data_IF_944952958071
#
_entry.id   IF_944952958071
#
_cell.length_a   1.000
_cell.length_b   1.000
_cell.length_c   1.000
_cell.angle_alpha   90.00
_cell.angle_beta   90.00
_cell.angle_gamma   90.00
#
_symmetry.space_group_name_H-M   'P 1'
#
loop_
_entity.id
_entity.type
_entity.pdbx_description
1 polymer ?
#
# COMPACT_ATOMS: atom_id res chain seq x y z
N UNK A 1 -28.38 29.88 42.45
CA UNK A 1 -28.36 29.05 41.47
C UNK A 1 -27.64 27.99 41.17
N UNK A 2 -28.12 26.74 41.08
CA UNK A 2 -26.87 25.74 40.51
C UNK A 2 -26.94 25.48 38.83
N UNK A 3 -25.53 25.72 38.74
CA UNK A 3 -25.01 25.54 37.05
C UNK A 3 -25.60 23.81 37.01
N UNK A 4 -26.30 23.42 35.91
CA UNK A 4 -26.62 22.49 35.10
C UNK A 4 -25.61 21.81 34.84
N UNK A 5 -25.67 20.39 35.64
CA UNK A 5 -24.30 19.15 35.33
C UNK A 5 -23.69 19.09 33.61
N UNK A 6 -24.70 19.08 32.54
CA UNK A 6 -23.93 19.49 31.14
C UNK A 6 -23.04 20.84 30.79
N UNK A 7 -23.44 21.28 31.86
CA UNK A 7 -22.34 22.40 31.44
C UNK A 7 -21.15 22.35 32.13
N UNK A 8 -21.11 21.89 33.63
CA UNK A 8 -19.77 21.34 33.68
C UNK A 8 -19.10 20.55 33.31
N UNK A 9 -19.77 19.70 32.10
CA UNK A 9 -19.05 18.11 31.98
C UNK A 9 -18.38 18.85 30.43
N UNK A 10 -19.42 19.57 29.85
CA UNK A 10 -18.42 20.82 28.54
C UNK A 10 -17.21 21.63 29.11
N UNK A 11 -17.33 22.04 30.12
CA UNK A 11 -16.29 22.98 31.15
C UNK A 11 -14.82 22.00 31.02
N UNK A 12 -15.42 21.14 31.68
CA UNK A 12 -14.44 19.92 32.14
C UNK A 12 -13.66 19.50 30.99
N UNK A 13 -14.40 19.06 29.97
CA UNK A 13 -13.98 18.37 28.34
C UNK A 13 -12.91 20.02 27.78
N UNK A 14 -13.26 20.94 27.51
CA UNK A 14 -12.90 21.80 27.34
C UNK A 14 -11.33 22.17 28.62
N UNK A 15 -11.60 22.46 29.95
CA UNK A 15 -9.98 22.06 30.65
C UNK A 15 -9.16 21.35 30.38
N UNK A 16 -9.67 19.48 29.99
CA UNK A 16 -8.65 18.72 29.99
C UNK A 16 -8.12 19.03 28.40
N UNK A 17 -8.97 19.30 27.10
CA UNK A 17 -8.24 19.70 26.08
C UNK A 17 -7.05 20.65 26.51
N UNK A 18 -7.24 22.01 26.98
CA UNK A 18 -6.45 23.20 27.69
C UNK A 18 -5.43 23.05 28.60
N UNK A 19 -5.47 21.93 29.24
CA UNK A 19 -4.53 21.88 30.23
C UNK A 19 -3.41 20.30 29.93
N UNK A 20 -3.89 19.23 28.97
CA UNK A 20 -3.27 18.01 28.41
C UNK A 20 -2.26 18.33 27.22
N UNK A 21 -1.45 19.19 27.44
CA UNK A 21 0.25 20.03 26.67
C UNK A 21 0.88 18.41 25.76
N UNK A 22 0.12 17.28 26.48
CA UNK A 22 0.93 16.00 25.83
C UNK A 22 0.32 16.03 24.04
N UNK A 23 1.55 16.03 23.27
CA UNK A 23 1.34 15.26 21.99
C UNK A 23 0.33 14.52 22.02
N UNK A 24 -0.46 15.03 21.09
CA UNK A 24 -1.94 14.08 20.76
C UNK A 24 -1.02 13.02 19.71
N UNK A 25 0.05 11.96 20.14
CA UNK A 25 0.86 10.95 18.99
C UNK A 25 0.00 9.65 18.49
N UNK A 26 -0.52 10.03 17.63
CA UNK A 26 -1.79 8.52 17.14
C UNK A 26 -0.73 7.91 16.57
N UNK A 27 -0.70 6.93 17.06
CA UNK A 27 -0.38 5.47 15.94
C UNK A 27 -0.65 4.77 15.65
N UNK A 28 -0.49 4.86 14.09
CA UNK A 28 -1.84 3.98 12.79
C UNK A 28 -0.49 2.95 12.85
N UNK A 29 -1.04 1.56 12.58
CA UNK A 29 -0.82 0.34 12.15
C UNK A 29 -0.30 0.78 10.53
N UNK A 30 0.24 0.38 9.94
CA UNK A 30 0.31 0.67 8.46
C UNK A 30 1.14 -0.24 7.91
N UNK A 31 0.65 -0.75 6.84
CA UNK A 31 2.11 -2.12 5.83
C UNK A 31 2.75 -0.63 5.34
N UNK A 32 4.86 -1.25 5.50
CA UNK A 32 5.37 -0.81 4.78
C UNK A 32 6.29 -1.50 4.18
N UNK A 33 6.42 -1.22 2.75
CA UNK A 33 7.73 -2.10 1.92
C UNK A 33 8.67 -2.13 2.48
N UNK A 34 9.21 -2.89 2.69
CA UNK A 34 10.79 -3.85 2.75
C UNK A 34 11.42 -3.53 1.83
N UNK A 35 11.23 -2.64 1.00
CA UNK A 35 12.34 -2.47 -0.80
C UNK A 35 12.06 -0.60 -1.03
N UNK A 36 12.78 -0.57 -1.54
CA UNK A 36 12.96 0.88 -2.58
C UNK A 36 12.08 0.81 -3.39
N UNK A 37 11.38 2.09 -3.79
CA UNK A 37 10.48 2.20 -5.04
C UNK A 37 10.83 1.09 -6.56
N UNK A 38 10.65 0.12 -6.67
CA UNK A 38 11.33 -0.53 -7.81
C UNK A 38 11.24 0.16 -9.29
N UNK A 39 10.78 0.86 -9.54
CA UNK A 39 10.18 1.72 -10.51
C UNK A 39 11.94 2.61 -10.64
N UNK A 40 12.28 3.29 -9.67
CA UNK A 40 13.21 3.79 -8.85
C UNK A 40 14.79 3.11 -9.31
N UNK A 41 14.82 1.56 -9.30
CA UNK A 41 15.97 1.34 -9.32
C UNK A 41 16.75 1.25 -10.57
N UNK A 42 17.88 1.74 -10.74
CA UNK A 42 18.82 1.81 -12.15
C UNK A 42 18.56 1.06 -12.69
N UNK A 43 18.40 -0.39 -12.34
CA UNK A 43 18.46 -1.87 -13.16
C UNK A 43 16.70 -2.23 -13.69
N UNK A 44 15.59 -1.27 -13.65
CA UNK A 44 14.41 -1.69 -13.84
C UNK A 44 14.06 -1.60 -15.47
N UNK A 45 14.77 -1.61 -16.17
CA UNK A 45 14.54 -1.59 -17.55
C UNK A 45 15.28 -2.91 -17.88
N UNK A 46 16.71 -3.45 -17.74
CA UNK A 46 17.06 -4.16 -17.76
C UNK A 46 16.79 -5.02 -17.05
N UNK A 47 16.09 -5.51 -16.28
CA UNK A 47 14.98 -6.32 -15.19
C UNK A 47 14.15 -7.04 -16.21
N UNK A 48 13.62 -5.64 -16.47
CA UNK A 48 12.26 -6.10 -17.42
C UNK A 48 12.44 -6.15 -18.55
N UNK A 49 13.32 -6.19 -18.86
CA UNK A 49 13.61 -6.80 -20.81
C UNK A 49 14.58 -8.39 -20.26
N UNK A 50 14.83 -8.58 -19.01
CA UNK A 50 15.34 -9.87 -18.92
C UNK A 50 13.74 -10.98 -18.30
N UNK A 51 13.25 -10.10 -17.30
CA UNK A 51 11.66 -11.50 -16.95
C UNK A 51 11.11 -10.83 -17.20
N UNK A 52 10.67 -10.22 -18.29
CA UNK A 52 9.13 -9.44 -19.02
C UNK A 52 7.92 -9.00 -18.14
N UNK A 53 8.87 -8.88 -17.01
CA UNK A 53 7.59 -8.45 -16.06
C UNK A 53 8.18 -8.08 -14.57
N UNK A 54 7.75 -6.79 -14.44
CA UNK A 54 8.23 -5.93 -13.21
C UNK A 54 7.41 -5.32 -12.13
N UNK A 55 7.25 -5.39 -11.13
CA UNK A 55 6.83 -4.56 -9.77
C UNK A 55 7.49 -2.82 -10.12
N UNK A 56 6.06 -2.18 -10.75
CA UNK A 56 6.30 -0.53 -10.61
C UNK A 56 6.48 0.12 -9.69
N UNK A 57 4.86 0.61 -8.73
CA UNK A 57 5.24 0.69 -7.45
C UNK A 57 3.76 -0.24 -6.91
N UNK A 58 3.93 -0.16 -5.72
CA UNK A 58 3.05 -0.86 -4.51
C UNK A 58 2.94 0.75 -3.60
N UNK A 59 1.30 0.38 -3.20
CA UNK A 59 0.46 1.34 -2.22
C UNK A 59 -0.09 0.13 -0.99
N UNK A 60 -0.07 1.11 -0.27
CA UNK A 60 -0.90 0.37 1.55
C UNK A 60 -2.12 1.11 1.50
N UNK A 61 -2.88 1.03 1.76
CA UNK A 61 -3.88 1.51 2.79
C UNK A 61 -4.76 0.63 3.54
N UNK A 62 -5.76 0.90 4.32
CA UNK A 62 -6.16 0.37 5.53
C UNK A 62 -7.46 -0.85 4.42
N UNK A 63 -7.64 -0.37 3.21
CA UNK A 63 -8.31 -1.35 2.40
C UNK A 63 -7.22 -2.88 1.81
N UNK A 64 -6.11 -2.90 2.18
CA UNK A 64 -4.88 -3.82 1.74
C UNK A 64 -4.15 -3.21 1.09
N UNK A 65 -3.02 -3.83 -0.17
CA UNK A 65 -2.13 -3.63 -0.59
C UNK A 65 -2.75 -3.54 -2.42
N UNK A 66 -2.48 -2.38 -2.98
CA UNK A 66 -2.80 -2.14 -4.51
C UNK A 66 -1.03 -1.88 -5.25
N UNK A 67 -1.21 -2.19 -6.45
CA UNK A 67 0.25 -1.57 -7.09
C UNK A 67 -0.02 -1.73 -8.92
N UNK A 68 0.85 -1.29 -9.34
CA UNK A 68 1.16 -1.07 -10.60
C UNK A 68 2.29 -2.07 -11.13
N UNK A 69 2.08 -2.85 -12.17
CA UNK A 69 2.97 -3.74 -12.74
C UNK A 69 2.98 -3.86 -14.14
N UNK A 70 4.72 -3.67 -14.77
CA UNK A 70 5.33 -3.36 -16.03
C UNK A 70 5.36 -4.89 -16.52
N UNK A 71 4.92 -4.91 -17.78
CA UNK A 71 5.08 -5.81 -18.96
C UNK A 71 5.74 -5.87 -20.22
N UNK A 72 6.49 -6.56 -20.62
CA UNK A 72 6.96 -6.26 -22.25
C UNK A 72 5.84 -7.07 -23.28
N UNK A 73 5.00 -6.45 -24.08
CA UNK A 73 4.05 -6.18 -24.96
C UNK A 73 4.92 -7.34 -26.00
N UNK A 74 4.20 -8.61 -25.58
CA UNK A 74 4.74 -9.95 -26.41
C UNK A 74 4.25 -10.48 -27.24
N UNK A 75 2.41 -10.19 -26.69
CA UNK A 75 1.89 -10.95 -27.56
C UNK A 75 -0.03 -10.00 -26.92
N UNK A 76 -0.38 -9.97 -27.54
CA UNK A 76 -2.12 -9.32 -27.47
C UNK A 76 -2.77 -10.33 -25.85
N UNK A 77 -2.76 -11.83 -25.93
CA UNK A 77 -2.93 -12.40 -24.28
C UNK A 77 -2.32 -12.44 -23.45
N UNK A 78 -2.29 -11.53 -22.64
CA UNK A 78 -1.85 -11.71 -21.25
C UNK A 78 -2.67 -11.72 -19.88
N UNK A 79 -1.80 -12.47 -19.12
CA UNK A 79 -2.34 -12.94 -17.53
C UNK A 79 -1.24 -12.60 -16.76
N UNK A 80 -2.14 -11.37 -15.99
CA UNK A 80 -0.60 -11.06 -15.22
C UNK A 80 -1.33 -11.21 -13.48
N UNK A 81 -0.78 -11.78 -12.51
CA UNK A 81 -1.48 -12.15 -11.68
C UNK A 81 -0.30 -11.91 -10.01
N UNK A 82 -0.90 -11.50 -9.28
CA UNK A 82 -0.15 -11.74 -7.66
C UNK A 82 -0.71 -12.70 -6.64
N UNK A 83 0.82 -13.59 -7.09
CA UNK A 83 0.40 -14.36 -5.69
C UNK A 83 1.62 -13.88 -4.66
N UNK A 84 0.84 -13.98 -3.60
CA UNK A 84 0.89 -13.84 -2.05
C UNK A 84 0.53 -14.33 -0.67
N UNK A 85 0.90 -14.38 0.05
CA UNK A 85 0.90 -15.10 1.49
C UNK A 85 1.00 -14.06 2.92
N UNK A 86 0.16 -14.39 3.90
CA UNK A 86 0.49 -14.04 5.10
C UNK A 86 0.95 -14.73 5.76
N UNK A 87 1.70 -16.13 5.72
CA UNK A 87 1.95 -17.07 6.44
C UNK A 87 3.33 -17.79 5.76
N UNK A 88 4.00 -17.37 4.81
CA UNK A 88 5.57 -17.82 4.69
C UNK A 88 5.71 -18.67 3.90
N UNK A 89 4.39 -18.48 3.15
CA UNK A 89 4.39 -19.27 1.99
C UNK A 89 3.74 -20.67 2.34
N UNK A 90 3.62 -21.14 3.26
CA UNK A 90 2.60 -22.56 3.50
C UNK A 90 1.40 -22.20 3.12
N UNK A 91 0.33 -20.70 2.96
CA UNK A 91 -0.63 -20.64 1.84
C UNK A 91 -0.74 -19.62 1.24
N UNK A 92 -0.88 -20.13 0.20
CA UNK A 92 -0.81 -18.87 -1.12
C UNK A 92 -2.00 -18.44 -1.54
N UNK A 93 -2.25 -17.68 -1.93
CA UNK A 93 -3.75 -17.07 -2.80
C UNK A 93 -2.71 -15.98 -3.62
N UNK A 94 -3.91 -15.88 -5.13
CA UNK A 94 -3.73 -15.46 -6.21
C UNK A 94 -4.97 -14.17 -6.20
N UNK A 95 -4.21 -13.43 -7.15
CA UNK A 95 -5.36 -11.77 -7.02
C UNK A 95 -4.70 -11.13 -8.75
N UNK A 96 -5.84 -11.78 -9.58
CA UNK A 96 -5.34 -10.92 -10.79
C UNK A 96 -5.06 -9.66 -11.11
N UNK A 97 -4.19 -9.37 -11.63
CA UNK A 97 -4.54 -7.83 -11.85
C UNK A 97 -4.85 -7.88 -13.78
N UNK A 98 -5.65 -6.58 -13.60
CA UNK A 98 -6.36 -6.09 -14.68
C UNK A 98 -5.50 -4.74 -15.40
N UNK A 99 -5.40 -4.99 -17.02
CA UNK A 99 -4.80 -4.11 -17.40
C UNK A 99 -5.29 -2.49 -17.75
N UNK A 100 -4.59 -1.57 -17.21
CA UNK A 100 -4.94 -0.34 -17.39
C UNK A 100 -4.57 0.42 -18.53
N UNK A 101 -3.40 0.25 -19.43
CA UNK A 101 -3.33 0.85 -21.09
C UNK A 101 -1.62 0.71 -21.12
N UNK A 102 -1.17 1.03 -22.12
CA UNK A 102 0.08 0.96 -22.72
C UNK A 102 0.92 1.98 -21.61
N UNK A 103 2.03 1.53 -21.65
CA UNK A 103 3.29 2.42 -20.65
C UNK A 103 3.97 3.82 -21.47
N UNK A 104 3.51 3.65 -22.75
CA UNK A 104 3.62 4.69 -23.25
C UNK A 104 3.60 4.57 -24.78
N UNK A 105 3.45 5.62 -25.68
CA UNK A 105 3.02 5.54 -27.31
C UNK A 105 4.01 4.62 -27.99
N UNK A 106 4.87 4.08 -27.95
CA UNK A 106 5.43 2.96 -28.55
C UNK A 106 4.75 1.82 -28.46
N UNK A 107 3.81 1.83 -27.45
CA UNK A 107 2.82 0.02 -27.05
C UNK A 107 4.05 -0.85 -26.89
N UNK A 108 5.57 -0.73 -26.98
CA UNK A 108 6.26 -2.17 -26.36
C UNK A 108 6.13 -2.57 -24.99
N UNK A 109 5.45 -1.86 -24.06
CA UNK A 109 5.49 -2.39 -22.67
C UNK A 109 3.49 -2.24 -22.59
N UNK A 110 2.81 -2.67 -21.53
CA UNK A 110 1.87 -2.40 -20.80
C UNK A 110 2.14 -2.11 -19.21
N UNK A 111 0.78 -1.35 -18.58
CA UNK A 111 0.31 -1.12 -17.18
C UNK A 111 -0.59 -2.27 -16.60
N UNK A 112 -0.62 -2.99 -15.63
CA UNK A 112 -1.45 -3.72 -15.20
C UNK A 112 -1.61 -3.29 -14.08
N UNK A 113 -2.65 -3.26 -13.02
CA UNK A 113 -3.25 -2.76 -11.95
C UNK A 113 -3.27 -4.17 -11.16
N UNK A 114 -3.02 -4.58 -9.90
CA UNK A 114 -3.48 -5.05 -9.15
C UNK A 114 -4.05 -4.72 -7.67
N UNK A 115 -4.84 -5.53 -6.71
CA UNK A 115 -5.12 -4.88 -5.41
C UNK A 115 -5.97 -6.69 -4.60
N UNK A 116 -5.12 -6.56 -3.80
CA UNK A 116 -5.70 -7.88 -2.87
C UNK A 116 -5.66 -7.10 -1.12
N UNK A 117 -7.18 -7.60 -0.44
CA UNK A 117 -7.19 -7.08 0.56
C UNK A 117 -6.23 -7.82 1.47
N UNK A 118 -6.21 -6.90 2.83
CA UNK A 118 -5.50 -7.44 4.21
C UNK A 118 -6.51 -7.29 4.69
N UNK A 119 -6.70 -8.80 5.54
CA UNK A 119 -7.61 -8.29 7.16
C UNK A 119 -6.90 -8.16 7.91
N UNK A 120 -7.73 -6.86 9.22
CA UNK A 120 -6.99 -6.44 9.92
C UNK A 120 -6.26 -6.36 11.13
N UNK A 121 -7.17 -8.49 11.51
CA UNK A 121 -6.49 -8.82 12.00
C UNK A 121 -4.85 -9.92 11.75
N UNK A 122 -4.50 -9.72 10.80
CA UNK A 122 -3.44 -9.78 10.35
C UNK A 122 -2.28 -8.38 10.19
N UNK A 123 -2.92 -7.23 9.89
CA UNK A 123 -2.03 -6.40 10.46
C UNK A 123 -1.43 -5.86 11.77
N UNK A 124 -1.01 -7.28 13.19
CA UNK A 124 0.06 -6.57 14.13
C UNK A 124 0.99 -6.25 13.90
N UNK A 125 1.69 -6.05 14.67
CA UNK A 125 2.84 -4.76 14.28
C UNK A 125 4.04 -6.23 14.27
N UNK A 126 4.76 -6.06 13.57
CA UNK A 126 5.95 -6.79 12.86
C UNK A 126 5.46 -8.19 11.80
N UNK A 127 3.78 -8.08 11.68
CA UNK A 127 3.45 -9.18 10.85
C UNK A 127 3.86 -8.83 9.38
N UNK A 128 3.90 -9.79 8.64
CA UNK A 128 4.71 -9.72 7.00
C UNK A 128 3.88 -9.97 6.00
N UNK A 129 3.47 -9.53 4.69
CA UNK A 129 3.18 -9.95 3.88
C UNK A 129 3.94 -10.12 2.78
N UNK A 130 4.32 -11.42 1.97
CA UNK A 130 5.35 -11.56 0.72
C UNK A 130 4.26 -12.06 -0.34
N UNK A 131 4.84 -10.92 -1.53
CA UNK A 131 4.65 -11.51 -3.17
C UNK A 131 5.49 -11.83 -4.01
N UNK A 132 4.58 -12.24 -4.91
CA UNK A 132 5.66 -12.10 -6.19
C UNK A 132 4.57 -12.17 -7.27
N UNK A 133 5.06 -11.65 -8.60
CA UNK A 133 4.01 -11.27 -9.69
C UNK A 133 4.96 -12.20 -10.61
N UNK A 134 3.03 -12.96 -11.65
CA UNK A 134 3.15 -13.67 -12.71
C UNK A 134 2.96 -13.23 -13.64
N UNK A 135 3.49 -13.64 -14.63
CA UNK A 135 2.99 -13.21 -16.12
C UNK A 135 2.97 -13.86 -16.58
N UNK A 136 1.67 -14.67 -17.48
CA UNK A 136 1.57 -15.54 -17.95
C UNK A 136 1.58 -14.89 -20.07
N UNK A 137 2.31 -15.18 -20.68
CA UNK A 137 2.07 -14.92 -22.39
C UNK A 137 2.52 -15.66 -23.45
N UNK A 138 2.01 -15.75 -24.31
CA UNK A 138 2.83 -16.81 -25.54
C UNK A 138 2.65 -18.41 -25.14
N UNK A 139 2.15 -18.82 -23.91
CA UNK A 139 2.29 -20.68 -23.56
C UNK A 139 3.31 -19.89 -22.58
N UNK A 140 4.19 -19.03 -22.36
CA UNK A 140 5.40 -19.20 -21.24
C UNK A 140 4.73 -18.50 -20.05
N UNK A 141 5.63 -18.74 -18.92
CA UNK A 141 5.50 -18.64 -17.75
C UNK A 141 6.82 -17.61 -16.92
N UNK A 142 6.45 -16.32 -16.35
CA UNK A 142 7.56 -15.30 -16.06
C UNK A 142 7.02 -14.89 -14.40
N UNK A 143 8.46 -14.64 -13.99
CA UNK A 143 8.28 -14.40 -12.78
C UNK A 143 9.31 -13.14 -12.42
N UNK A 144 8.20 -11.80 -11.49
CA UNK A 144 9.03 -10.93 -10.48
C UNK A 144 9.21 -11.52 -9.22
N UNK A 145 9.62 -12.12 -8.70
CA UNK A 145 10.33 -12.57 -6.80
C UNK A 145 11.44 -11.88 -6.32
N UNK A 146 11.58 -10.34 -6.62
CA UNK A 146 12.56 -9.98 -6.49
C UNK A 146 14.12 -9.92 -6.18
N UNK A 147 13.90 -11.18 -7.59
CA UNK A 147 15.87 -11.76 -7.32
C UNK A 147 15.64 -12.62 -5.92
N UNK A 148 14.41 -14.04 -6.01
CA UNK A 148 14.83 -14.70 -4.87
C UNK A 148 13.68 -14.56 -3.58
N UNK A 149 13.88 -12.76 -3.13
CA UNK A 149 13.57 -12.56 -2.24
C UNK A 149 12.42 -12.05 -1.74
N UNK A 150 11.50 -12.41 -2.48
CA UNK A 150 10.16 -11.68 -2.63
C UNK A 150 9.97 -10.13 -2.72
N UNK A 151 8.86 -10.10 -2.82
CA UNK A 151 8.46 -8.62 -2.33
C UNK A 151 8.09 -8.64 -0.96
N UNK A 152 8.13 -8.06 0.13
CA UNK A 152 7.91 -7.74 1.68
C UNK A 152 7.45 -6.77 1.88
N UNK A 153 6.45 -6.87 2.63
CA UNK A 153 5.37 -5.54 3.42
C UNK A 153 5.91 -6.00 5.23
N UNK A 154 6.28 -5.31 5.72
CA UNK A 154 6.26 -5.39 7.05
C UNK A 154 5.24 -4.19 7.75
N UNK A 155 4.45 -4.91 8.88
CA UNK A 155 3.47 -3.72 9.26
C UNK A 155 4.07 -3.04 10.48
N UNK A 156 4.19 -1.64 10.33
CA UNK A 156 4.73 -0.93 11.21
C UNK A 156 3.86 0.50 11.73
N UNK A 157 4.44 0.94 12.94
CA UNK A 157 3.88 2.24 13.59
C UNK A 157 4.10 3.03 12.31
N UNK A 158 3.58 4.02 12.29
CA UNK A 158 3.29 5.07 11.86
C UNK A 158 2.72 6.39 12.89
N UNK A 159 3.54 7.16 13.76
CA UNK A 159 3.07 8.43 14.41
C UNK A 159 2.38 9.13 13.61
N UNK A 160 1.47 9.69 13.81
CA UNK A 160 0.51 10.54 12.64
C UNK A 160 0.80 12.37 14.24
N UNK A 161 2.01 13.19 13.60
CA UNK A 161 1.65 14.09 13.94
C UNK A 161 0.35 15.45 13.85
N UNK A 162 -0.18 15.69 14.18
CA UNK A 162 -1.13 16.38 14.30
C UNK A 162 -0.35 17.76 14.05
N UNK A 163 -0.69 18.68 13.43
CA UNK A 163 0.16 20.24 13.32
C UNK A 163 -0.57 20.95 14.28
N UNK A 164 -0.49 21.51 15.20
CA UNK A 164 -1.00 22.39 16.26
C UNK A 164 -0.60 23.78 15.76
N UNK A 165 -2.47 23.91 15.57
CA UNK A 165 -2.47 25.41 15.14
C UNK A 165 -3.18 25.15 13.73
N UNK A 166 -3.85 24.31 13.32
CA UNK A 166 -4.68 24.71 11.80
C UNK A 166 -6.08 24.25 12.32
N UNK A 167 -6.24 23.44 13.16
CA UNK A 167 -7.75 23.20 13.79
C UNK A 167 -8.61 24.53 14.38
N UNK A 168 -8.72 25.62 14.65
CA UNK A 168 -8.86 26.79 14.65
C UNK A 168 -9.17 27.35 13.73
N UNK A 169 -8.74 26.91 12.51
CA UNK A 169 -9.09 27.78 11.54
C UNK A 169 -9.60 26.99 9.84
N UNK A 170 -9.88 25.81 10.25
CA UNK A 170 -9.92 24.53 9.59
C UNK A 170 -12.19 24.69 9.72
N UNK A 171 -12.73 25.87 9.66
CA UNK A 171 -14.64 26.11 8.80
C UNK A 171 -14.17 25.17 8.07
N UNK A 172 -14.28 23.66 7.39
CA UNK A 172 -14.84 23.31 6.03
C UNK A 172 -16.65 24.09 5.97
N UNK A 173 -16.29 25.86 5.16
CA UNK A 173 -17.61 25.85 5.04
C UNK A 173 -17.92 25.23 3.91
N UNK A 174 -19.28 24.26 3.95
CA UNK A 174 -20.34 24.15 3.24
C UNK A 174 -20.91 25.59 2.46
N UNK A 175 -21.12 25.62 1.81
CA UNK A 175 -22.05 26.94 0.95
C UNK A 175 -23.64 26.14 0.57
#
# INVERSE_FOLDING_TARGET
PSVPMHVLSRLAINSDLCCSSQDLEFTLQCLVPDFPPPIEAADFTERLGRQLVCLERVTCSDLGVSGTVRVRNVAFEKQVAVRYTFSDWRSAHEAVARWRGPAGAEGTEDVFTFGFPVPPFLLELGSRVHFALRYRVAGAEYWDNNGGRDYSLTCRDHALHMPRGECEESWIHFI
#
